data_IF_633156574622
#
_entry.id   IF_633156574622
#
_cell.length_a   1.000
_cell.length_b   1.000
_cell.length_c   1.000
_cell.angle_alpha   90.00
_cell.angle_beta   90.00
_cell.angle_gamma   90.00
#
_symmetry.space_group_name_H-M   'P 1'
#
loop_
_entity.id
_entity.type
_entity.pdbx_description
1 polymer ?
#
# COMPACT_ATOMS: atom_id res chain seq x y z
N UNK A 1 -13.35 1.77 -6.53
CA UNK A 1 -13.31 3.03 -7.27
C UNK A 1 -12.51 2.88 -8.19
N UNK A 2 -12.87 3.39 -9.11
CA UNK A 2 -11.93 3.99 -10.45
C UNK A 2 -10.71 4.87 -9.92
N UNK A 3 -9.70 4.63 -10.56
CA UNK A 3 -8.55 5.31 -10.16
C UNK A 3 -8.19 7.14 -10.42
N UNK A 4 -9.56 7.33 -11.55
CA UNK A 4 -9.61 9.03 -11.90
C UNK A 4 -10.43 9.55 -11.09
N UNK A 5 -10.88 8.87 -9.91
CA UNK A 5 -11.47 9.25 -8.90
C UNK A 5 -10.47 9.42 -7.32
N UNK A 6 -9.72 8.81 -7.29
CA UNK A 6 -8.90 9.01 -6.26
C UNK A 6 -8.20 10.33 -6.12
N UNK A 7 -8.38 11.27 -4.97
CA UNK A 7 -7.16 12.27 -4.64
C UNK A 7 -7.10 12.59 -3.05
N UNK A 8 -6.25 13.18 -2.80
CA UNK A 8 -5.57 13.62 -1.85
C UNK A 8 -5.42 15.00 -1.32
N UNK A 9 -5.50 15.23 -0.21
CA UNK A 9 -5.24 16.81 1.04
C UNK A 9 -3.84 17.58 -0.18
N UNK A 10 -4.28 18.63 -0.41
CA UNK A 10 -3.23 18.95 -0.76
C UNK A 10 -1.88 19.98 0.30
N UNK A 11 -2.21 19.96 1.27
CA UNK A 11 -1.77 20.07 2.60
C UNK A 11 -1.07 18.60 2.88
N UNK A 12 -1.22 17.38 2.42
CA UNK A 12 -0.80 16.00 2.64
C UNK A 12 1.17 15.73 2.92
N UNK A 13 1.69 15.70 3.95
CA UNK A 13 2.83 15.43 4.30
C UNK A 13 3.67 14.89 3.47
N UNK A 14 2.92 13.42 2.81
CA UNK A 14 3.48 12.49 1.97
C UNK A 14 3.26 12.79 0.56
N UNK A 15 2.60 14.35 0.72
CA UNK A 15 2.87 14.88 -0.99
C UNK A 15 3.50 16.09 -0.65
N UNK A 16 3.58 16.81 -0.09
CA UNK A 16 4.31 17.78 -0.16
C UNK A 16 5.54 17.46 0.37
N UNK A 17 6.50 16.97 1.23
CA UNK A 17 8.00 16.63 1.92
C UNK A 17 8.17 15.20 1.64
N UNK A 18 7.24 14.76 0.94
CA UNK A 18 7.69 13.06 0.65
C UNK A 18 7.72 12.38 1.53
N UNK A 19 7.18 12.74 2.66
CA UNK A 19 7.14 11.63 4.48
C UNK A 19 6.31 10.80 4.22
N UNK A 20 6.67 9.89 3.53
CA UNK A 20 5.88 8.59 2.88
C UNK A 20 6.52 7.25 2.98
N UNK A 21 6.22 6.07 3.72
CA UNK A 21 6.62 4.60 2.81
C UNK A 21 5.80 3.99 2.11
N UNK A 22 6.35 3.84 0.76
CA UNK A 22 5.45 2.72 -0.07
C UNK A 22 5.83 1.55 -0.64
N UNK A 23 5.56 0.99 -1.02
CA UNK A 23 5.76 -0.52 -1.25
C UNK A 23 4.73 -1.04 -3.25
N UNK A 24 5.69 -1.26 -3.39
CA UNK A 24 5.56 -1.78 -5.23
C UNK A 24 5.52 -3.49 -5.07
N UNK A 25 4.18 -4.18 -4.93
CA UNK A 25 3.65 -5.52 -5.13
C UNK A 25 3.75 -5.96 -5.99
N UNK A 26 4.25 -6.87 -6.78
CA UNK A 26 4.29 -7.71 -8.53
C UNK A 26 3.11 -8.79 -8.21
N UNK A 27 2.11 -8.77 -9.25
CA UNK A 27 0.92 -10.18 -9.34
C UNK A 27 1.03 -10.40 -10.66
N UNK A 28 0.92 -11.82 -10.24
CA UNK A 28 0.63 -12.73 -10.86
C UNK A 28 -0.36 -14.02 -11.15
N UNK A 29 -0.83 -13.37 -12.21
CA UNK A 29 -2.47 -14.08 -12.64
C UNK A 29 -3.37 -13.68 -11.45
N UNK A 30 -3.57 -12.42 -10.83
CA UNK A 30 -4.40 -11.42 -10.07
C UNK A 30 -3.88 -11.94 -8.63
N UNK A 31 -3.06 -12.64 -8.37
CA UNK A 31 -2.41 -12.69 -6.90
C UNK A 31 -0.84 -11.69 -6.77
N UNK A 32 -0.78 -11.61 -6.08
CA UNK A 32 0.50 -10.81 -5.18
C UNK A 32 1.54 -12.14 -4.86
N UNK A 33 2.98 -11.08 -5.46
CA UNK A 33 3.91 -12.00 -5.25
C UNK A 33 4.62 -11.30 -3.85
N UNK A 34 5.18 -12.75 -2.81
CA UNK A 34 5.69 -12.67 -2.11
C UNK A 34 4.97 -11.38 -0.77
N UNK A 35 3.83 -11.20 -0.60
CA UNK A 35 3.18 -10.59 -0.41
C UNK A 35 3.48 -10.41 1.55
N UNK A 36 3.99 -11.29 2.25
CA UNK A 36 4.84 -11.52 3.27
C UNK A 36 5.59 -10.58 3.75
N UNK A 37 6.78 -11.08 2.73
CA UNK A 37 8.02 -10.46 2.27
C UNK A 37 7.96 -8.82 2.02
N UNK A 38 7.06 -8.43 1.96
CA UNK A 38 6.81 -6.85 1.00
C UNK A 38 6.01 -6.68 2.92
N UNK A 39 5.05 -7.01 3.35
CA UNK A 39 4.92 -6.94 4.98
C UNK A 39 5.56 -6.56 5.83
N UNK A 40 6.35 -7.40 5.69
CA UNK A 40 7.32 -7.57 6.98
C UNK A 40 8.72 -6.01 6.46
N UNK A 41 9.13 -5.89 5.43
CA UNK A 41 9.39 -4.87 5.19
C UNK A 41 8.86 -3.66 4.83
N UNK A 42 7.58 -3.29 5.07
CA UNK A 42 6.98 -2.02 5.32
C UNK A 42 6.92 -1.72 6.70
N UNK A 43 6.61 -3.04 7.55
CA UNK A 43 6.57 -2.56 9.06
C UNK A 43 8.35 -2.13 9.44
N UNK A 44 9.16 -2.83 9.09
CA UNK A 44 10.61 -2.54 9.04
C UNK A 44 10.50 -1.08 8.87
N UNK A 45 10.27 -0.87 7.43
CA UNK A 45 10.71 0.81 7.22
C UNK A 45 9.57 2.09 7.72
N UNK A 46 8.51 1.40 8.38
CA UNK A 46 7.26 2.56 9.10
C UNK A 46 8.04 2.70 10.79
N UNK A 47 8.88 1.46 10.88
CA UNK A 47 9.35 1.61 12.18
C UNK A 47 10.18 2.46 11.70
N UNK A 48 11.24 2.80 11.24
CA UNK A 48 12.70 3.19 11.03
C UNK A 48 12.58 4.78 10.98
N UNK A 49 11.18 5.23 10.45
CA UNK A 49 11.14 6.82 10.31
C UNK A 49 9.46 7.05 11.05
N UNK A 50 9.17 6.24 12.39
CA UNK A 50 7.98 6.81 13.43
C UNK A 50 6.92 6.81 12.71
N UNK A 51 6.38 6.52 11.37
CA UNK A 51 5.08 6.64 11.22
C UNK A 51 4.29 5.38 11.55
N UNK A 52 2.97 6.03 12.09
CA UNK A 52 1.73 4.71 12.76
C UNK A 52 1.28 4.76 11.37
N UNK A 53 0.48 4.06 11.03
CA UNK A 53 -0.74 4.40 9.99
C UNK A 53 -1.62 3.81 10.94
N UNK A 54 -3.03 3.97 10.72
CA UNK A 54 -4.21 3.84 11.57
C UNK A 54 -4.87 2.04 10.84
N UNK A 55 -4.11 2.06 9.39
CA UNK A 55 -4.39 0.92 9.30
C UNK A 55 -3.59 -0.60 10.18
N UNK A 56 -3.65 -1.78 10.24
CA UNK A 56 -2.71 -2.60 10.37
C UNK A 56 -1.97 -3.39 9.28
N UNK A 57 -0.87 -3.36 9.53
CA UNK A 57 0.08 -4.03 8.61
C UNK A 57 -0.27 -4.93 7.44
N UNK A 58 -0.94 -6.15 8.52
CA UNK A 58 -1.80 -7.34 7.14
C UNK A 58 -2.79 -6.76 6.60
N UNK A 59 -3.49 -5.92 7.15
CA UNK A 59 -4.87 -5.10 6.76
C UNK A 59 -4.87 -4.59 6.08
N UNK A 60 -3.41 -3.77 5.58
CA UNK A 60 -2.75 -3.24 4.48
C UNK A 60 -2.59 -3.80 3.01
N UNK A 61 -1.54 -5.37 3.74
CA UNK A 61 -1.44 -6.38 2.67
C UNK A 61 -2.70 -6.79 2.04
N UNK A 62 -3.73 -7.07 2.88
CA UNK A 62 -5.06 -7.82 2.42
C UNK A 62 -5.84 -6.65 1.61
N UNK A 63 -6.01 -5.73 1.95
CA UNK A 63 -6.25 -4.43 1.24
C UNK A 63 -5.61 -4.97 -0.61
N UNK A 64 -4.62 -4.94 -0.20
CA UNK A 64 -3.95 -5.09 -1.84
C UNK A 64 -4.26 -5.89 -2.33
N UNK A 65 -4.16 -7.28 -1.97
CA UNK A 65 -4.40 -8.55 -2.46
C UNK A 65 -6.55 -8.40 -3.23
N UNK A 66 -7.09 -7.72 -1.77
CA UNK A 66 -8.48 -7.79 -2.78
C UNK A 66 -8.36 -6.88 -3.92
N UNK A 67 -7.58 -5.50 -4.14
CA UNK A 67 -7.12 -4.71 -5.11
C UNK A 67 -7.15 -5.70 -6.38
N UNK A 68 -5.84 -6.28 -6.05
CA UNK A 68 -5.37 -6.88 -7.44
C UNK A 68 -6.23 -8.10 -7.90
N UNK A 69 -7.33 -9.04 -6.94
CA UNK A 69 -7.55 -10.03 -7.41
C UNK A 69 -8.57 -8.79 -7.78
N UNK A 70 -9.77 -8.11 -7.48
CA UNK A 70 -10.64 -7.15 -8.31
C UNK A 70 -10.61 -6.62 -10.11
N UNK A 71 -8.93 -5.86 -9.74
CA UNK A 71 -8.33 -5.23 -11.24
C UNK A 71 -8.34 -6.72 -11.91
N UNK A 72 -7.64 -7.75 -11.83
CA UNK A 72 -7.72 -8.97 -12.80
C UNK A 72 -8.78 -9.71 -13.59
N UNK A 73 -10.08 -9.26 -12.90
CA UNK A 73 -11.28 -9.39 -13.51
C UNK A 73 -11.80 -8.63 -14.31
N UNK A 74 -11.42 -7.65 -14.91
CA UNK A 74 -12.30 -6.51 -15.26
C UNK A 74 -11.14 -6.29 -17.00
#
# INVERSE_FOLDING_TARGET
MPRCDLAVPVGDAGFVLGATVTEQLRTIRGRLFLPTEHGERLVASLAAVGIEPPESPTGLVEAAAEVASHNHRL
#
